data_IF_460247397128
#
_entry.id   IF_460247397128
#
_cell.length_a   1.000
_cell.length_b   1.000
_cell.length_c   1.000
_cell.angle_alpha   90.00
_cell.angle_beta   90.00
_cell.angle_gamma   90.00
#
_symmetry.space_group_name_H-M   'P 1'
#
loop_
_entity.id
_entity.type
_entity.pdbx_description
1 polymer ?
#
# COMPACT_ATOMS: atom_id res chain seq x y z
N UNK A 1 -10.95 41.09 33.74
CA UNK A 1 -9.68 40.15 33.75
C UNK A 1 -10.21 39.67 32.89
N UNK A 2 -9.30 39.38 31.79
CA UNK A 2 -9.67 38.51 30.68
C UNK A 2 -9.41 37.11 30.91
N UNK A 3 -10.25 35.65 30.82
CA UNK A 3 -9.93 34.62 31.29
C UNK A 3 -8.73 33.90 29.53
N UNK A 4 -7.63 33.82 30.33
CA UNK A 4 -6.86 33.24 29.21
C UNK A 4 -7.59 32.06 28.44
N UNK A 5 -7.79 31.72 27.53
CA UNK A 5 -8.00 30.62 26.76
C UNK A 5 -7.08 29.65 26.96
N UNK A 6 -7.27 28.46 27.14
CA UNK A 6 -6.28 27.19 27.43
C UNK A 6 -5.16 27.15 26.12
N UNK A 7 -4.23 26.56 26.12
CA UNK A 7 -3.00 26.62 25.67
C UNK A 7 -3.57 26.14 23.54
N UNK A 8 -3.78 27.10 22.96
CA UNK A 8 -4.11 26.34 21.49
C UNK A 8 -3.23 25.44 20.58
N UNK A 9 -3.67 24.23 20.70
CA UNK A 9 -3.21 23.94 19.71
C UNK A 9 -3.55 24.07 18.13
N UNK A 10 -2.47 24.45 17.45
CA UNK A 10 -2.53 24.55 16.45
C UNK A 10 -3.44 24.01 14.91
N UNK A 11 -4.95 24.42 15.44
CA UNK A 11 -6.11 22.92 14.61
C UNK A 11 -6.10 23.94 12.94
N UNK A 12 -5.86 23.43 12.09
CA UNK A 12 -6.44 24.31 10.81
C UNK A 12 -8.14 24.35 10.40
N UNK A 13 -9.00 24.94 10.17
CA UNK A 13 -10.34 25.21 9.75
C UNK A 13 -10.38 24.53 8.02
N UNK A 14 -11.10 23.89 7.74
CA UNK A 14 -11.49 23.57 6.16
C UNK A 14 -12.56 24.13 5.98
N UNK A 15 -12.67 24.93 4.83
CA UNK A 15 -13.99 25.33 4.29
C UNK A 15 -14.83 24.44 3.21
N UNK A 16 -14.44 22.85 3.20
CA UNK A 16 -15.21 21.81 2.66
C UNK A 16 -16.15 20.95 3.47
N UNK A 17 -17.48 20.63 2.95
CA UNK A 17 -18.03 20.02 3.38
C UNK A 17 -18.15 18.82 2.72
N UNK A 18 -18.04 17.98 4.04
CA UNK A 18 -17.82 16.16 4.33
C UNK A 18 -19.67 16.36 4.47
N UNK A 19 -20.19 15.94 3.25
CA UNK A 19 -21.91 15.48 3.26
C UNK A 19 -21.72 14.04 3.78
N UNK A 20 -21.72 13.52 4.11
CA UNK A 20 -22.22 12.02 4.80
C UNK A 20 -23.31 11.87 4.74
N UNK A 21 -24.27 11.45 3.43
CA UNK A 21 -25.55 10.97 2.87
C UNK A 21 -25.93 9.63 3.80
N UNK A 22 -26.81 10.32 5.17
CA UNK A 22 -27.16 9.28 5.90
C UNK A 22 -29.05 9.54 5.83
N UNK A 23 -29.40 8.54 6.16
CA UNK A 23 -30.86 8.86 6.49
C UNK A 23 -31.10 9.09 8.30
N UNK A 24 -30.16 9.15 8.77
CA UNK A 24 -29.89 10.57 10.14
C UNK A 24 -28.74 10.77 10.22
N UNK A 25 -28.54 11.86 10.27
CA UNK A 25 -26.94 12.50 10.60
C UNK A 25 -26.35 12.29 11.94
N UNK A 26 -25.22 11.63 11.49
CA UNK A 26 -24.25 11.06 12.60
C UNK A 26 -23.45 12.49 13.35
N UNK A 27 -23.72 12.52 14.64
CA UNK A 27 -22.79 13.95 15.42
C UNK A 27 -21.61 13.70 15.26
N UNK A 28 -20.81 14.75 15.98
CA UNK A 28 -19.30 14.69 16.36
C UNK A 28 -19.37 14.82 17.71
N UNK A 29 -18.78 13.98 18.56
CA UNK A 29 -18.84 14.36 20.55
C UNK A 29 -17.50 15.48 20.86
N UNK A 30 -18.22 16.30 21.82
CA UNK A 30 -17.55 17.24 21.84
C UNK A 30 -17.51 17.52 23.72
N UNK A 31 -16.79 17.35 24.46
CA UNK A 31 -14.92 16.96 23.70
C UNK A 31 -14.65 16.10 23.50
N UNK A 32 -13.91 16.44 22.67
CA UNK A 32 -13.46 14.42 21.82
C UNK A 32 -12.93 13.46 22.79
N UNK A 33 -12.77 13.89 24.15
CA UNK A 33 -11.67 13.13 24.61
C UNK A 33 -12.78 12.21 25.49
N UNK A 34 -14.26 12.16 25.19
CA UNK A 34 -15.65 11.36 25.68
C UNK A 34 -15.30 10.35 25.54
N UNK A 35 -14.91 10.04 24.27
CA UNK A 35 -14.49 8.86 23.58
C UNK A 35 -14.18 7.64 24.84
N UNK A 36 -13.13 7.92 25.49
CA UNK A 36 -12.36 7.31 26.13
C UNK A 36 -12.55 7.24 27.53
N UNK A 37 -14.54 7.86 28.00
CA UNK A 37 -14.89 7.48 29.06
C UNK A 37 -16.23 6.63 28.82
N UNK A 38 -16.45 5.70 30.43
CA UNK A 38 -17.74 4.94 29.87
C UNK A 38 -18.65 5.56 29.15
N UNK A 39 -19.27 6.80 28.34
CA UNK A 39 -20.27 7.49 27.68
C UNK A 39 -20.79 6.62 26.71
N UNK A 40 -22.06 6.57 27.07
CA UNK A 40 -23.06 6.08 25.90
C UNK A 40 -22.57 6.66 24.53
N UNK A 41 -21.47 6.49 23.62
CA UNK A 41 -21.59 6.82 22.58
C UNK A 41 -22.20 5.98 21.99
N UNK A 42 -22.55 6.70 20.43
CA UNK A 42 -23.33 5.91 19.16
C UNK A 42 -21.42 5.26 18.49
N UNK A 43 -21.89 4.23 17.82
CA UNK A 43 -21.15 3.90 17.04
C UNK A 43 -20.09 4.54 15.97
N UNK A 44 -21.21 5.87 15.38
CA UNK A 44 -20.73 6.66 14.42
C UNK A 44 -20.01 8.00 15.65
N UNK A 45 -20.46 8.37 16.22
CA UNK A 45 -20.48 9.65 16.46
C UNK A 45 -18.78 9.26 17.15
N UNK A 46 -18.07 8.33 17.49
CA UNK A 46 -16.49 7.97 18.14
C UNK A 46 -16.33 7.68 16.84
N UNK A 47 -16.31 7.23 15.95
CA UNK A 47 -16.06 6.59 14.63
C UNK A 47 -15.30 8.01 14.11
N UNK A 48 -16.56 8.93 13.92
CA UNK A 48 -16.33 10.58 13.43
C UNK A 48 -15.69 11.24 13.89
N UNK A 49 -15.72 11.21 15.10
CA UNK A 49 -14.68 12.06 16.10
C UNK A 49 -13.18 11.82 15.77
N UNK A 50 -12.88 10.16 15.94
CA UNK A 50 -11.46 9.58 15.43
C UNK A 50 -11.08 10.22 14.17
N UNK A 51 -11.86 10.37 13.32
CA UNK A 51 -11.60 10.63 12.29
C UNK A 51 -11.07 12.34 11.96
N UNK A 52 -11.69 13.19 12.66
CA UNK A 52 -11.18 14.39 12.65
C UNK A 52 -10.09 14.34 13.52
N UNK A 53 -10.19 13.74 14.20
CA UNK A 53 -8.55 14.12 15.18
C UNK A 53 -7.71 13.43 14.60
N UNK A 54 -7.88 12.54 13.55
CA UNK A 54 -6.48 12.14 13.02
C UNK A 54 -6.22 12.62 11.54
N UNK A 55 -7.43 13.61 11.01
CA UNK A 55 -7.10 14.58 9.91
C UNK A 55 -6.04 15.84 10.71
N UNK A 56 -6.21 15.91 11.99
CA UNK A 56 -5.96 17.46 12.89
C UNK A 56 -7.27 18.53 12.68
N UNK A 57 -8.53 18.40 12.31
CA UNK A 57 -9.56 18.98 11.73
C UNK A 57 -10.86 19.15 12.75
N UNK A 58 -11.15 20.29 12.86
CA UNK A 58 -12.13 20.52 13.70
C UNK A 58 -13.41 20.76 12.77
N UNK A 59 -14.88 19.63 13.23
CA UNK A 59 -16.18 20.02 12.32
C UNK A 59 -16.13 21.38 12.49
N UNK A 60 -16.88 21.93 11.20
CA UNK A 60 -17.24 22.50 11.11
C UNK A 60 -19.29 22.51 10.33
N UNK A 61 -19.39 21.04 10.13
CA UNK A 61 -20.60 21.28 9.34
C UNK A 61 -21.29 19.57 9.71
N UNK A 62 -20.35 19.04 11.08
CA UNK A 62 -21.17 17.97 11.55
C UNK A 62 -21.90 18.74 12.76
N UNK A 63 -23.20 18.23 13.07
CA UNK A 63 -24.05 18.61 14.43
C UNK A 63 -23.23 18.23 15.29
N UNK A 64 -22.13 19.00 16.73
CA UNK A 64 -21.51 18.30 18.18
C UNK A 64 -22.76 18.49 18.63
N UNK A 65 -22.47 16.96 19.06
CA UNK A 65 -22.96 16.40 20.20
C UNK A 65 -22.46 16.93 21.83
N UNK A 66 -23.13 18.19 22.23
CA UNK A 66 -22.45 18.39 23.68
C UNK A 66 -22.95 17.21 24.80
N UNK A 67 -21.87 17.06 25.71
CA UNK A 67 -22.24 16.42 26.68
C UNK A 67 -22.57 16.80 27.73
N UNK A 68 -23.83 16.47 28.12
CA UNK A 68 -23.94 17.42 29.45
C UNK A 68 -23.30 16.89 30.88
N UNK A 69 -22.25 17.98 31.14
CA UNK A 69 -21.55 17.19 31.80
C UNK A 69 -22.10 17.11 33.16
N UNK A 70 -23.29 17.59 33.80
CA UNK A 70 -23.88 17.78 34.94
C UNK A 70 -24.90 16.52 35.04
N UNK A 71 -24.98 15.48 33.72
CA UNK A 71 -25.52 14.05 34.21
C UNK A 71 -24.98 13.16 34.28
N UNK A 72 -23.29 13.12 34.13
CA UNK A 72 -22.53 12.12 34.16
C UNK A 72 -21.94 11.90 35.74
N UNK A 73 -22.17 10.99 36.37
CA UNK A 73 -21.19 10.58 37.42
C UNK A 73 -20.10 10.91 38.07
N UNK A 74 -19.69 10.42 39.25
CA UNK A 74 -18.41 11.49 39.39
C UNK A 74 -17.22 10.43 39.31
N UNK A 75 -16.96 9.38 38.71
CA UNK A 75 -16.28 8.77 38.15
C UNK A 75 -16.03 9.20 36.29
N UNK A 76 -16.93 9.60 35.80
CA UNK A 76 -17.25 9.98 34.33
C UNK A 76 -16.71 11.12 34.33
N UNK A 77 -17.21 11.75 35.30
CA UNK A 77 -16.47 13.59 35.67
C UNK A 77 -15.06 13.70 35.50
N UNK A 78 -14.56 12.42 36.45
CA UNK A 78 -12.81 12.41 36.44
C UNK A 78 -12.20 11.46 35.87
N UNK A 79 -12.66 10.75 35.18
CA UNK A 79 -12.52 10.59 33.93
C UNK A 79 -11.99 11.39 32.67
N UNK A 80 -13.34 12.04 32.26
CA UNK A 80 -13.50 13.43 31.50
C UNK A 80 -12.48 14.34 31.71
N UNK A 81 -12.42 15.20 32.95
CA UNK A 81 -11.62 15.44 33.61
C UNK A 81 -9.67 15.68 33.24
N UNK A 82 -9.13 14.37 33.53
CA UNK A 82 -8.02 13.33 33.39
C UNK A 82 -8.19 13.36 31.98
N UNK A 83 -9.04 12.50 30.65
CA UNK A 83 -8.73 12.76 29.27
C UNK A 83 -8.51 14.09 28.66
N UNK A 84 -9.26 15.53 29.07
CA UNK A 84 -8.90 16.87 28.39
C UNK A 84 -7.70 17.11 28.38
N UNK A 85 -6.87 16.88 29.98
CA UNK A 85 -5.56 17.09 30.21
C UNK A 85 -4.82 16.15 29.77
N UNK A 86 -4.76 15.13 28.89
CA UNK A 86 -3.88 14.09 28.74
C UNK A 86 -3.43 13.91 27.32
N UNK A 87 -2.13 13.86 26.87
CA UNK A 87 -1.69 13.34 26.15
C UNK A 87 -2.35 12.25 25.40
N UNK A 88 -2.68 11.33 26.07
CA UNK A 88 -3.14 9.72 26.17
C UNK A 88 -4.09 10.27 25.58
N UNK A 89 -4.87 10.98 25.35
CA UNK A 89 -6.48 11.13 25.05
C UNK A 89 -6.10 11.17 23.47
N UNK A 90 -5.38 12.48 23.32
CA UNK A 90 -4.56 12.50 21.62
C UNK A 90 -4.23 11.18 20.62
N UNK A 91 -3.52 10.58 21.67
CA UNK A 91 -2.70 9.31 20.73
C UNK A 91 -3.75 8.18 20.69
N UNK A 92 -5.14 7.81 21.79
CA UNK A 92 -5.42 7.07 21.63
C UNK A 92 -6.83 7.15 20.25
N UNK A 93 -7.02 9.01 20.29
CA UNK A 93 -8.02 9.15 19.39
C UNK A 93 -7.67 9.01 17.46
N UNK A 94 -6.27 9.49 17.58
CA UNK A 94 -5.18 9.79 16.63
C UNK A 94 -5.21 8.14 16.36
N UNK A 95 -4.52 7.39 17.35
CA UNK A 95 -5.01 5.91 17.22
C UNK A 95 -5.91 5.54 16.23
N UNK A 96 -7.33 5.42 17.13
CA UNK A 96 -8.33 5.07 16.27
C UNK A 96 -8.54 5.43 14.74
N UNK A 97 -8.29 6.69 15.12
CA UNK A 97 -8.60 7.15 13.12
C UNK A 97 -7.89 6.71 12.23
N UNK A 98 -6.09 6.50 12.60
CA UNK A 98 -5.50 6.00 11.65
C UNK A 98 -5.79 4.42 11.60
N UNK A 99 -5.78 3.97 12.43
CA UNK A 99 -5.87 2.41 12.45
C UNK A 99 -7.94 1.82 11.59
N UNK A 100 -8.54 2.96 11.73
CA UNK A 100 -9.77 3.06 10.93
C UNK A 100 -9.48 2.75 9.71
N UNK A 101 -8.92 3.72 9.24
CA UNK A 101 -8.64 4.04 7.62
C UNK A 101 -7.66 2.95 7.37
N UNK A 102 -6.42 2.47 7.92
CA UNK A 102 -5.62 1.17 7.73
C UNK A 102 -7.05 -0.15 7.42
N UNK A 103 -7.56 -0.08 8.27
CA UNK A 103 -8.91 -1.34 8.02
C UNK A 103 -9.80 -1.43 6.54
N UNK A 104 -9.37 -0.21 5.80
CA UNK A 104 -9.72 -0.27 4.39
C UNK A 104 -8.95 -1.18 2.69
N UNK A 105 -7.76 -1.48 3.84
CA UNK A 105 -6.86 -2.62 3.05
C UNK A 105 -6.42 -3.39 3.49
N UNK A 106 -6.49 -3.57 5.11
CA UNK A 106 -5.68 -4.99 5.95
C UNK A 106 -6.93 -4.95 7.37
N UNK A 107 -8.18 -5.96 7.10
CA UNK A 107 -8.98 -6.03 7.70
C UNK A 107 -8.09 -6.39 9.12
N UNK A 108 -9.10 -5.97 10.33
CA UNK A 108 -8.80 -6.54 11.75
C UNK A 108 -9.82 -6.68 12.43
N UNK A 109 -9.38 -8.11 13.18
CA UNK A 109 -10.40 -9.15 14.02
C UNK A 109 -9.77 -9.11 15.22
N UNK A 110 -10.75 -8.92 16.21
CA UNK A 110 -10.65 -9.31 18.07
C UNK A 110 -10.43 -10.42 18.05
N UNK A 111 -10.79 -11.81 16.97
CA UNK A 111 -10.71 -13.27 17.36
C UNK A 111 -9.90 -13.27 15.97
N UNK A 112 -9.40 -14.60 16.00
CA UNK A 112 -8.91 -15.44 14.51
C UNK A 112 -7.22 -15.37 14.41
N UNK A 113 -7.39 -15.97 13.48
CA UNK A 113 -5.65 -15.98 13.06
C UNK A 113 -5.23 -14.75 12.47
N UNK A 114 -6.05 -13.80 12.16
CA UNK A 114 -5.36 -12.48 10.75
C UNK A 114 -6.16 -11.15 11.81
N UNK A 115 -5.66 -11.73 13.18
CA UNK A 115 -5.15 -10.22 14.14
C UNK A 115 -4.00 -9.36 13.54
N UNK A 116 -4.77 -8.46 12.62
CA UNK A 116 -3.81 -7.26 12.39
C UNK A 116 -3.52 -6.66 13.37
N UNK A 117 -4.10 -6.43 14.50
CA UNK A 117 -3.86 -5.49 15.71
C UNK A 117 -1.96 -5.12 15.84
N UNK A 118 -1.14 -6.55 16.14
CA UNK A 118 0.14 -6.06 16.27
C UNK A 118 1.00 -5.31 14.57
N UNK A 119 0.21 -5.44 13.46
CA UNK A 119 0.94 -4.33 12.45
C UNK A 119 0.15 -3.17 12.78
N UNK A 120 -0.40 -2.90 13.30
CA UNK A 120 -1.42 -1.47 13.52
C UNK A 120 -0.72 -0.73 14.84
N UNK A 121 -0.19 -1.91 15.81
CA UNK A 121 0.68 -1.40 17.19
C UNK A 121 1.77 -0.92 16.44
N UNK A 122 2.78 -1.88 15.64
CA UNK A 122 3.96 -1.60 14.82
C UNK A 122 4.30 -0.10 14.70
N UNK A 123 2.49 0.28 13.18
CA UNK A 123 2.78 1.51 12.93
C UNK A 123 3.11 2.35 13.67
N UNK A 124 1.92 2.33 14.74
CA UNK A 124 2.07 3.42 15.97
C UNK A 124 3.23 3.48 16.43
N UNK A 125 3.97 2.36 16.89
CA UNK A 125 5.16 2.93 17.52
C UNK A 125 6.35 3.37 16.53
N UNK A 126 6.23 3.37 15.15
CA UNK A 126 7.32 3.81 14.47
C UNK A 126 7.21 5.53 14.41
N UNK A 127 5.14 6.23 14.63
CA UNK A 127 5.09 7.27 14.52
C UNK A 127 5.92 7.71 15.87
N UNK A 128 5.71 7.39 16.94
CA UNK A 128 5.87 7.77 18.56
C UNK A 128 7.94 7.73 18.33
N UNK A 129 8.34 6.76 17.86
CA UNK A 129 9.61 6.40 17.89
C UNK A 129 10.09 7.93 17.21
N UNK A 130 9.43 8.02 16.06
CA UNK A 130 10.14 8.90 14.81
C UNK A 130 9.92 10.35 15.71
N UNK A 131 8.64 10.47 16.18
CA UNK A 131 8.66 12.12 16.98
C UNK A 131 9.40 11.81 18.31
N UNK A 132 10.06 11.40 19.06
CA UNK A 132 10.61 11.10 20.42
C UNK A 132 9.39 11.47 21.46
N UNK A 133 8.08 10.59 21.38
CA UNK A 133 7.09 10.91 22.40
C UNK A 133 6.84 9.72 22.86
N UNK A 134 6.63 9.56 24.06
CA UNK A 134 6.39 7.90 24.57
C UNK A 134 4.73 7.69 23.84
N UNK A 135 5.39 6.40 23.61
CA UNK A 135 4.54 5.31 23.51
C UNK A 135 3.18 5.03 24.40
N UNK A 136 1.81 5.54 24.64
CA UNK A 136 1.04 5.00 25.48
C UNK A 136 0.41 3.41 25.84
N UNK A 137 0.88 3.02 24.74
CA UNK A 137 0.55 1.59 24.16
C UNK A 137 1.52 0.22 24.25
N UNK A 138 2.88 1.10 24.61
CA UNK A 138 3.80 0.38 24.86
C UNK A 138 3.97 -0.58 26.14
N UNK A 139 4.96 -1.46 27.15
CA UNK A 139 4.84 -1.98 28.42
C UNK A 139 5.27 -0.66 28.59
N UNK A 140 4.79 -0.65 30.31
CA UNK A 140 4.68 0.72 31.58
C UNK A 140 3.92 1.77 31.02
N UNK A 141 3.27 1.87 29.56
CA UNK A 141 2.45 2.87 29.10
C UNK A 141 1.08 2.71 29.63
N UNK A 142 0.23 4.04 29.59
CA UNK A 142 -0.82 3.86 30.62
C UNK A 142 -2.17 3.26 29.43
N UNK A 143 -2.25 2.48 28.30
CA UNK A 143 -3.25 1.73 27.92
C UNK A 143 -3.17 0.51 28.58
N UNK A 144 -4.46 0.28 29.36
CA UNK A 144 -4.44 -0.97 30.13
C UNK A 144 -4.94 -1.96 28.83
N UNK A 145 -4.72 -3.25 29.18
CA UNK A 145 -5.01 -3.96 28.21
C UNK A 145 -6.37 -4.33 27.92
N UNK A 146 -7.17 -3.69 28.66
CA UNK A 146 -8.86 -3.70 28.51
C UNK A 146 -9.05 -2.73 27.90
N UNK A 147 -8.58 -1.43 27.93
CA UNK A 147 -8.94 -0.29 26.94
C UNK A 147 -8.79 -0.86 25.75
N UNK A 148 -7.05 -1.23 25.32
CA UNK A 148 -7.13 -2.00 23.98
C UNK A 148 -8.36 -2.66 23.29
N UNK A 149 -8.39 -3.46 24.06
CA UNK A 149 -9.39 -4.70 23.43
C UNK A 149 -10.62 -3.83 23.19
N UNK A 150 -11.14 -2.87 23.95
CA UNK A 150 -12.14 -2.09 23.89
C UNK A 150 -12.28 -1.26 22.22
N UNK A 151 -11.08 -0.65 22.18
CA UNK A 151 -10.28 -0.10 20.68
C UNK A 151 -10.37 -0.63 19.51
N UNK A 152 -9.94 -2.48 19.94
CA UNK A 152 -9.63 -2.98 18.55
C UNK A 152 -11.48 -3.67 17.87
N UNK A 153 -12.32 -3.43 18.96
CA UNK A 153 -13.79 -4.23 19.32
C UNK A 153 -14.46 -2.34 18.65
N UNK A 154 -14.20 -1.22 18.32
CA UNK A 154 -14.46 -0.15 17.63
C UNK A 154 -13.95 -0.10 16.52
N UNK A 155 -12.56 -0.78 16.14
CA UNK A 155 -12.28 -1.09 14.87
C UNK A 155 -12.81 -2.05 14.20
N UNK A 156 -13.67 -3.24 14.99
CA UNK A 156 -14.19 -3.76 14.10
C UNK A 156 -15.74 -3.29 13.73
N UNK A 157 -16.28 -2.51 14.82
CA UNK A 157 -17.32 -1.64 14.19
C UNK A 157 -17.13 -0.56 13.15
N UNK A 158 -16.12 0.25 12.81
CA UNK A 158 -15.45 1.21 12.23
C UNK A 158 -15.51 0.31 10.52
N UNK A 159 -15.12 -0.91 10.73
CA UNK A 159 -15.29 -1.67 8.99
C UNK A 159 -16.52 -1.67 8.65
N UNK A 160 -17.57 -2.03 9.50
CA UNK A 160 -18.81 -2.20 9.08
C UNK A 160 -19.54 -1.02 8.59
N UNK A 161 -18.92 -0.17 9.68
CA UNK A 161 -19.68 0.88 9.25
C UNK A 161 -19.26 2.04 8.10
N UNK A 162 -18.21 1.77 7.84
CA UNK A 162 -17.48 2.20 6.44
C UNK A 162 -17.88 1.62 5.21
N UNK A 163 -17.93 0.29 5.52
CA UNK A 163 -17.90 -0.65 4.11
C UNK A 163 -19.59 -0.47 3.38
N UNK A 164 -20.28 -0.20 4.46
CA UNK A 164 -22.03 0.73 3.91
C UNK A 164 -22.23 1.83 3.57
N UNK A 165 -21.39 2.51 3.25
CA UNK A 165 -21.35 4.08 3.02
C UNK A 165 -19.69 4.40 1.97
N UNK A 166 -20.53 4.21 0.90
CA UNK A 166 -19.22 4.48 -0.44
C UNK A 166 -18.50 6.18 -0.87
N UNK A 167 -19.36 6.75 -0.02
CA UNK A 167 -19.42 8.21 -0.55
C UNK A 167 -18.55 8.54 0.77
N UNK A 168 -18.82 8.06 1.89
CA UNK A 168 -17.84 8.63 2.81
C UNK A 168 -16.60 7.98 3.08
N UNK A 169 -16.34 6.49 2.67
CA UNK A 169 -15.06 5.99 2.24
C UNK A 169 -14.34 6.71 1.90
N UNK A 170 -14.73 7.00 0.52
CA UNK A 170 -14.15 7.80 -0.54
C UNK A 170 -13.46 9.32 -0.12
N UNK A 171 -14.33 9.97 0.82
CA UNK A 171 -14.04 10.85 1.34
C UNK A 171 -13.10 11.07 2.13
N UNK A 172 -13.15 10.15 3.33
CA UNK A 172 -12.19 9.91 4.32
C UNK A 172 -10.60 9.24 3.41
N UNK A 173 -10.82 8.39 2.17
CA UNK A 173 -9.64 7.80 1.65
C UNK A 173 -9.26 9.57 0.64
N UNK A 174 -9.96 10.01 0.31
CA UNK A 174 -9.06 11.97 -0.11
C UNK A 174 -8.63 12.26 0.67
N UNK A 175 -9.35 12.86 1.75
CA UNK A 175 -8.71 13.26 2.73
C UNK A 175 -7.59 12.68 3.39
N UNK A 176 -7.33 11.31 3.94
CA UNK A 176 -5.77 11.07 4.41
C UNK A 176 -4.43 10.87 2.87
N UNK A 177 -5.15 11.04 1.78
CA UNK A 177 -3.72 10.84 1.30
C UNK A 177 -3.92 12.24 0.50
N UNK A 178 -4.42 13.55 -0.01
CA UNK A 178 -4.47 14.33 -0.41
C UNK A 178 -3.23 15.35 0.80
N UNK A 179 -2.24 16.18 -0.06
CA UNK A 179 -1.12 16.70 0.35
C UNK A 179 -1.24 17.42 2.01
N UNK A 180 -0.53 17.21 2.77
CA UNK A 180 -1.12 17.87 4.25
C UNK A 180 -0.01 19.08 4.62
N UNK A 181 -1.29 19.60 5.22
CA UNK A 181 -0.65 21.24 5.09
C UNK A 181 -0.25 21.23 5.81
N UNK A 182 0.98 22.43 5.29
CA UNK A 182 2.37 22.94 5.93
C UNK A 182 2.15 23.53 7.66
N UNK A 183 1.05 24.09 8.12
CA UNK A 183 0.33 24.38 9.20
C UNK A 183 0.00 23.14 10.03
N UNK A 184 -0.28 21.80 9.57
CA UNK A 184 -0.89 20.71 10.03
C UNK A 184 0.34 20.26 11.57
N UNK A 185 -0.73 19.86 12.87
CA UNK A 185 0.32 19.61 13.57
C UNK A 185 1.38 18.29 13.20
N UNK A 186 2.33 17.87 13.85
CA UNK A 186 3.14 17.45 13.37
C UNK A 186 2.66 15.79 13.18
N UNK A 187 2.00 15.15 14.28
CA UNK A 187 2.06 13.99 15.11
C UNK A 187 0.62 13.96 13.88
N UNK A 188 0.06 14.34 13.19
CA UNK A 188 -1.12 14.44 12.24
C UNK A 188 -0.42 14.26 11.18
N UNK A 189 0.74 15.11 10.41
CA UNK A 189 1.32 14.74 9.12
C UNK A 189 1.80 13.41 9.68
N UNK A 190 2.93 12.69 10.13
CA UNK A 190 3.34 11.18 10.47
C UNK A 190 2.46 10.47 10.79
N UNK A 191 1.21 10.77 10.95
CA UNK A 191 0.44 9.99 10.76
C UNK A 191 -0.27 9.91 9.42
N UNK A 192 -0.61 11.04 8.73
CA UNK A 192 -0.84 10.79 7.51
C UNK A 192 0.56 10.10 6.44
N UNK A 193 1.48 10.51 6.73
CA UNK A 193 2.48 9.43 6.06
C UNK A 193 2.53 7.92 6.33
N UNK A 194 1.89 7.64 7.52
CA UNK A 194 1.96 6.24 7.70
C UNK A 194 0.77 5.85 7.04
N UNK A 195 -0.13 6.41 6.96
CA UNK A 195 -1.91 5.94 6.52
C UNK A 195 -0.94 5.73 4.69
N UNK A 196 -0.85 7.01 4.21
CA UNK A 196 -0.21 7.17 2.90
C UNK A 196 0.67 5.93 2.30
N UNK A 197 1.72 5.66 3.08
CA UNK A 197 1.94 4.69 2.43
C UNK A 197 1.68 2.99 2.95
N UNK A 198 1.06 2.62 3.77
CA UNK A 198 -0.09 1.56 3.80
C UNK A 198 -0.88 1.13 2.79
N UNK A 199 -1.50 2.79 2.54
CA UNK A 199 -2.51 2.32 1.41
C UNK A 199 -1.81 2.45 0.07
N UNK A 200 -0.46 3.10 -0.42
CA UNK A 200 0.56 3.25 -1.13
C UNK A 200 0.34 1.30 -2.14
N UNK A 201 0.29 1.59 -3.55
CA UNK A 201 0.24 0.12 -3.94
C UNK A 201 -0.65 -1.73 -3.33
N UNK A 202 -1.72 -0.94 -3.09
CA UNK A 202 -2.41 -1.99 -2.27
C UNK A 202 -3.05 -2.68 -3.47
N UNK A 203 -3.16 -3.90 -3.67
CA UNK A 203 -3.83 -4.85 -3.84
C UNK A 203 -2.83 -4.89 -5.48
N UNK A 204 -1.65 -3.65 -5.72
CA UNK A 204 -0.97 -3.44 -7.04
C UNK A 204 0.51 -4.82 -6.83
N UNK A 205 0.36 -5.73 -5.71
CA UNK A 205 1.61 -6.62 -5.77
C UNK A 205 2.10 -7.06 -6.67
N UNK A 206 1.14 -7.78 -7.50
CA UNK A 206 1.75 -8.48 -8.79
C UNK A 206 1.89 -8.10 -9.68
N UNK A 207 1.36 -6.65 -10.00
CA UNK A 207 1.49 -6.23 -11.25
C UNK A 207 3.00 -5.20 -10.82
N UNK A 208 3.38 -4.84 -9.44
CA UNK A 208 4.81 -4.28 -8.95
C UNK A 208 5.71 -5.86 -9.53
N UNK A 209 5.35 -6.78 -9.52
CA UNK A 209 6.54 -8.39 -9.54
C UNK A 209 6.65 -8.20 -11.48
N UNK A 210 5.32 -7.99 -11.97
CA UNK A 210 5.56 -8.16 -13.16
C UNK A 210 6.15 -6.98 -14.23
N UNK A 211 5.67 -5.88 -13.51
CA UNK A 211 6.66 -4.64 -13.92
C UNK A 211 7.90 -4.89 -13.70
N UNK A 212 8.31 -5.23 -12.20
CA UNK A 212 9.98 -5.26 -11.84
C UNK A 212 10.73 -6.47 -13.05
N UNK A 213 9.69 -7.40 -13.48
CA UNK A 213 10.19 -8.38 -14.20
C UNK A 213 10.81 -7.70 -15.91
N UNK A 214 9.76 -6.77 -16.29
CA UNK A 214 10.45 -5.82 -17.45
C UNK A 214 11.62 -5.80 -17.57
N UNK A 215 12.48 -5.29 -16.54
CA UNK A 215 13.59 -4.80 -16.78
C UNK A 215 14.81 -5.86 -15.95
N UNK A 216 14.33 -7.28 -15.98
CA UNK A 216 14.91 -8.73 -15.83
C UNK A 216 16.23 -8.84 -16.82
N UNK A 217 17.01 -9.34 -16.66
CA UNK A 217 17.84 -10.21 -17.50
C UNK A 217 17.54 -11.70 -17.84
N UNK A 218 16.21 -12.01 -17.54
CA UNK A 218 15.93 -13.35 -17.72
C UNK A 218 15.62 -13.75 -19.49
N UNK A 219 15.93 -15.02 -19.97
CA UNK A 219 15.41 -15.39 -20.76
C UNK A 219 14.59 -15.67 -21.16
N UNK A 220 13.43 -15.40 -20.30
CA UNK A 220 12.26 -15.61 -20.44
C UNK A 220 11.35 -14.67 -21.49
N UNK A 221 12.20 -13.70 -20.97
CA UNK A 221 11.56 -12.49 -22.35
C UNK A 221 11.51 -12.64 -23.65
N UNK A 222 12.28 -13.70 -24.07
CA UNK A 222 12.60 -14.23 -25.59
C UNK A 222 11.13 -15.16 -25.79
N UNK A 223 10.17 -15.17 -25.03
CA UNK A 223 9.21 -16.55 -24.92
C UNK A 223 7.92 -15.09 -25.84
N UNK A 224 7.80 -15.33 -26.71
CA UNK A 224 6.53 -14.34 -27.34
C UNK A 224 5.26 -14.27 -26.45
N UNK A 225 5.08 -14.95 -26.27
CA UNK A 225 3.68 -15.10 -25.11
C UNK A 225 4.29 -13.63 -23.93
N UNK A 226 5.29 -13.94 -23.12
CA UNK A 226 5.29 -13.27 -22.15
C UNK A 226 6.15 -11.54 -22.28
N UNK A 227 6.41 -11.81 -23.93
CA UNK A 227 7.33 -10.85 -24.38
C UNK A 227 6.10 -9.86 -24.77
N UNK A 228 4.61 -10.24 -25.76
CA UNK A 228 3.49 -9.81 -25.91
C UNK A 228 2.53 -8.88 -24.64
N UNK A 229 2.45 -10.03 -23.84
CA UNK A 229 2.19 -9.35 -22.19
C UNK A 229 2.84 -8.98 -21.72
N UNK A 230 3.70 -8.53 -21.69
CA UNK A 230 5.02 -7.76 -21.21
C UNK A 230 4.36 -6.31 -21.48
N UNK A 231 4.92 -5.97 -22.87
CA UNK A 231 4.85 -4.59 -23.80
C UNK A 231 2.92 -4.20 -23.28
N UNK A 232 1.79 -5.13 -23.05
CA UNK A 232 0.42 -4.58 -23.01
C UNK A 232 0.03 -4.42 -21.69
N UNK A 233 0.95 -5.00 -20.71
CA UNK A 233 1.18 -4.43 -19.61
C UNK A 233 1.74 -3.14 -19.39
N UNK A 234 2.82 -2.95 -19.98
CA UNK A 234 3.75 -1.54 -20.12
C UNK A 234 2.88 -0.53 -20.15
N UNK A 235 1.92 -0.70 -21.43
CA UNK A 235 1.23 -0.11 -21.94
C UNK A 235 0.11 0.13 -21.43
N UNK A 236 -0.88 -0.52 -20.39
CA UNK A 236 -2.11 -0.53 -19.66
C UNK A 236 -2.01 0.45 -18.06
N UNK A 237 -0.37 0.08 -18.00
CA UNK A 237 0.61 0.76 -16.64
C UNK A 237 0.45 2.39 -17.43
N UNK A 238 0.89 2.66 -18.18
CA UNK A 238 1.40 3.87 -19.09
C UNK A 238 0.01 4.75 -19.46
N UNK A 239 -1.23 4.24 -19.54
CA UNK A 239 -2.36 4.59 -19.99
C UNK A 239 -2.71 5.32 -18.23
N UNK A 240 -3.27 4.01 -17.48
CA UNK A 240 -3.67 4.03 -16.01
C UNK A 240 -3.04 5.22 -15.23
N UNK A 241 -1.48 5.19 -15.38
CA UNK A 241 -0.79 6.59 -14.99
C UNK A 241 -1.03 7.54 -15.38
N UNK A 242 -1.03 7.87 -16.19
CA UNK A 242 -1.19 9.23 -17.23
C UNK A 242 -2.84 9.36 -16.93
N UNK A 243 -3.89 8.32 -17.21
CA UNK A 243 -5.03 8.87 -16.84
C UNK A 243 -5.69 9.27 -15.20
N UNK A 244 -5.02 8.74 -14.45
CA UNK A 244 -4.79 8.74 -12.84
C UNK A 244 -4.32 9.72 -11.85
N UNK A 245 -3.12 9.71 -12.38
CA UNK A 245 -1.95 10.43 -12.00
C UNK A 245 -1.58 10.76 -10.80
N UNK A 246 -1.44 11.42 -9.65
CA UNK A 246 -1.00 10.93 -8.39
C UNK A 246 -1.90 10.12 -7.83
N UNK A 247 -3.52 9.60 -8.35
CA UNK A 247 -4.10 8.50 -7.41
C UNK A 247 -3.54 7.12 -8.21
N UNK A 248 -2.69 6.90 -9.20
CA UNK A 248 -2.40 5.74 -9.84
C UNK A 248 -1.97 4.57 -8.51
N UNK A 249 -0.87 4.95 -7.46
CA UNK A 249 -1.02 4.08 -6.51
C UNK A 249 -1.88 3.58 -5.62
N UNK A 250 -3.28 4.55 -5.44
CA UNK A 250 -4.28 3.75 -4.59
C UNK A 250 -5.34 3.64 -5.48
N UNK A 251 -5.25 2.64 -6.81
CA UNK A 251 -6.30 2.46 -7.75
C UNK A 251 -7.00 1.98 -7.18
N UNK A 252 -6.53 0.37 -6.75
CA UNK A 252 -7.37 -0.80 -5.94
C UNK A 252 -8.16 0.15 -4.69
N UNK A 253 -7.90 1.04 -3.76
CA UNK A 253 -8.47 1.68 -3.17
C UNK A 253 -9.54 2.50 -3.15
N UNK A 254 -9.50 2.98 -4.02
CA UNK A 254 -10.24 4.23 -4.56
C UNK A 254 -11.37 3.37 -5.80
N UNK A 255 -11.35 1.97 -5.56
CA UNK A 255 -11.50 1.28 -6.92
C UNK A 255 -11.85 2.25 -8.37
N UNK A 256 -10.80 3.11 -9.25
CA UNK A 256 -11.13 3.74 -10.08
C UNK A 256 -10.93 2.81 -10.93
N UNK A 257 -11.67 2.86 -12.12
CA UNK A 257 -12.19 2.71 -13.68
C UNK A 257 -10.94 2.28 -14.07
N UNK A 258 -10.70 0.85 -14.18
CA UNK A 258 -9.53 0.21 -15.37
C UNK A 258 -8.93 -0.54 -14.56
N UNK A 259 -8.65 -0.63 -13.25
CA UNK A 259 -7.83 -1.11 -12.05
C UNK A 259 -7.72 -2.61 -12.43
N UNK A 260 -9.28 -3.27 -12.59
CA UNK A 260 -8.78 -4.71 -12.73
C UNK A 260 -7.71 -5.39 -14.54
N UNK A 261 -8.02 -4.30 -15.36
CA UNK A 261 -7.08 -4.46 -16.40
C UNK A 261 -5.59 -5.00 -16.02
N UNK A 262 -5.06 -4.55 -14.72
CA UNK A 262 -3.65 -4.85 -13.96
C UNK A 262 -3.81 -5.95 -13.46
N UNK A 263 -4.69 -7.50 -13.43
CA UNK A 263 -4.81 -7.96 -12.37
C UNK A 263 -4.20 -9.27 -13.36
N UNK A 264 -2.85 -10.01 -12.21
CA UNK A 264 -1.98 -10.98 -12.98
C UNK A 264 -3.31 -12.49 -14.14
N UNK A 265 -4.55 -12.49 -13.73
CA UNK A 265 -4.98 -13.28 -14.76
C UNK A 265 -4.73 -12.66 -16.05
N UNK A 266 -5.02 -11.70 -16.24
CA UNK A 266 -4.87 -10.90 -17.49
C UNK A 266 -3.58 -10.83 -18.10
N UNK A 267 -2.40 -11.73 -17.55
CA UNK A 267 -0.89 -11.48 -17.91
C UNK A 267 -0.53 -12.88 -17.47
N UNK A 268 -1.13 -13.84 -17.74
CA UNK A 268 -1.12 -15.61 -17.06
C UNK A 268 0.84 -15.90 -17.36
N UNK A 269 0.82 -15.88 -18.75
CA UNK A 269 2.89 -16.03 -18.97
C UNK A 269 3.59 -15.26 -18.65
N UNK A 270 3.37 -14.03 -18.52
CA UNK A 270 4.16 -12.83 -18.03
C UNK A 270 4.46 -13.03 -16.65
N UNK A 271 2.87 -13.30 -15.81
CA UNK A 271 2.95 -12.95 -14.33
C UNK A 271 3.26 -14.41 -13.56
N UNK A 272 3.73 -15.56 -14.49
CA UNK A 272 4.15 -16.74 -14.35
C UNK A 272 5.89 -16.66 -14.24
N UNK A 273 6.01 -16.17 -15.18
CA UNK A 273 7.35 -15.98 -15.76
C UNK A 273 8.33 -15.07 -14.51
N UNK A 274 7.85 -13.92 -14.30
CA UNK A 274 8.08 -12.83 -13.28
C UNK A 274 8.34 -13.33 -11.66
N UNK A 275 7.08 -14.76 -11.23
CA UNK A 275 6.90 -15.23 -10.01
C UNK A 275 8.20 -16.30 -10.06
N UNK A 276 8.26 -16.81 -10.99
CA UNK A 276 9.62 -17.95 -11.18
C UNK A 276 10.91 -17.46 -11.09
N UNK A 277 11.30 -16.30 -12.45
CA UNK A 277 12.37 -15.47 -11.79
C UNK A 277 12.58 -14.38 -10.63
N UNK A 278 11.65 -14.57 -9.78
CA UNK A 278 12.29 -14.09 -8.75
C UNK A 278 12.38 -14.98 -7.87
N UNK A 279 11.39 -15.83 -7.59
CA UNK A 279 11.77 -17.06 -6.69
C UNK A 279 13.42 -17.89 -6.73
N UNK A 280 13.77 -17.51 -8.53
CA UNK A 280 14.99 -18.03 -8.59
C UNK A 280 16.22 -17.10 -8.04
N UNK A 281 15.98 -15.94 -8.31
CA UNK A 281 16.86 -15.19 -7.92
C UNK A 281 16.73 -14.47 -6.34
N UNK A 282 16.31 -15.57 -5.54
CA UNK A 282 15.66 -15.17 -3.96
C UNK A 282 15.53 -13.74 -3.58
N UNK A 283 14.83 -12.57 -5.15
CA UNK A 283 14.69 -11.43 -4.46
C UNK A 283 13.01 -11.82 -3.97
N UNK A 284 12.29 -12.69 -3.90
CA UNK A 284 11.24 -13.10 -2.89
C UNK A 284 11.74 -13.02 -1.42
N UNK A 285 12.09 -11.80 -0.75
CA UNK A 285 12.05 -11.92 0.58
C UNK A 285 10.71 -11.98 1.29
N UNK A 286 10.88 -13.24 2.02
CA UNK A 286 9.80 -13.90 2.98
C UNK A 286 9.01 -15.20 2.33
N UNK A 287 8.83 -16.19 2.82
CA UNK A 287 8.06 -17.88 2.46
C UNK A 287 6.89 -17.05 1.78
N UNK A 288 6.11 -17.22 1.04
CA UNK A 288 4.38 -17.12 1.25
C UNK A 288 3.89 -15.92 0.46
N UNK A 289 4.67 -15.03 0.12
CA UNK A 289 4.05 -13.52 -0.65
C UNK A 289 3.10 -14.06 -1.99
N UNK A 290 4.21 -14.38 -2.78
CA UNK A 290 3.70 -14.63 -3.74
C UNK A 290 3.26 -16.29 -4.30
N UNK A 291 2.41 -16.14 -4.94
CA UNK A 291 1.53 -17.75 -4.98
C UNK A 291 1.91 -17.87 -6.51
N UNK A 292 2.17 -18.69 -6.93
CA UNK A 292 2.55 -19.22 -8.64
C UNK A 292 1.00 -19.42 -8.35
N UNK A 293 0.27 -18.96 -9.42
CA UNK A 293 -1.27 -19.37 -9.66
C UNK A 293 -1.72 -20.41 -10.67
N UNK A 294 -2.39 -21.21 -10.25
CA UNK A 294 -3.26 -22.03 -11.06
C UNK A 294 -3.53 -21.83 -12.68
N UNK A 295 -3.58 -20.77 -12.51
CA UNK A 295 -4.11 -19.95 -14.01
C UNK A 295 -3.37 -20.66 -15.11
N UNK A 296 -4.16 -21.09 -16.25
CA UNK A 296 -3.54 -21.99 -17.32
C UNK A 296 -2.78 -20.69 -18.35
N UNK A 297 -1.55 -20.81 -18.52
CA UNK A 297 -0.67 -20.03 -19.33
C UNK A 297 -1.02 -20.99 -20.21
N UNK A 298 -0.45 -19.51 -21.50
CA UNK A 298 -0.34 -20.31 -22.82
C UNK A 298 0.78 -21.00 -23.42
N UNK A 299 1.65 -20.44 -22.85
CA UNK A 299 2.75 -21.58 -22.59
C UNK A 299 3.20 -22.30 -21.82
N UNK A 300 3.94 -23.99 -21.56
CA UNK A 300 4.01 -24.86 -21.17
C UNK A 300 5.26 -24.21 -19.85
N UNK A 301 4.29 -24.41 -18.50
CA UNK A 301 5.15 -24.00 -17.43
C UNK A 301 6.37 -24.33 -17.23
N UNK A 302 6.84 -25.74 -17.69
CA UNK A 302 8.03 -26.19 -17.71
C UNK A 302 9.34 -25.58 -18.72
N UNK A 303 8.53 -25.01 -19.89
CA UNK A 303 9.50 -23.97 -20.53
C UNK A 303 9.96 -22.91 -19.96
N UNK A 304 8.81 -22.16 -19.30
CA UNK A 304 8.80 -21.04 -18.61
C UNK A 304 10.20 -21.08 -17.46
N UNK A 305 9.77 -22.07 -16.26
CA UNK A 305 11.13 -22.03 -15.49
C UNK A 305 12.44 -22.06 -16.16
N UNK A 306 12.65 -23.59 -17.30
CA UNK A 306 13.86 -23.94 -18.43
C UNK A 306 14.45 -22.68 -18.41
N UNK A 307 13.83 -21.74 -19.09
CA UNK A 307 14.11 -19.71 -19.25
C UNK A 307 14.18 -18.62 -18.41
N UNK A 308 13.49 -18.93 -17.09
CA UNK A 308 13.51 -18.36 -16.16
C UNK A 308 14.85 -18.02 -15.22
N UNK A 309 15.36 -19.33 -15.22
CA UNK A 309 16.57 -19.32 -14.65
C UNK A 309 17.99 -19.28 -15.36
N UNK A 310 17.57 -18.77 -16.84
CA UNK A 310 18.79 -18.08 -17.58
C UNK A 310 18.60 -16.78 -17.89
N UNK A 311 20.36 -16.21 -17.88
CA UNK A 311 20.39 -15.04 -18.39
C UNK A 311 20.04 -14.41 -19.70
N UNK A 312 19.88 -13.43 -20.00
CA UNK A 312 19.02 -13.06 -21.60
C UNK A 312 20.43 -12.76 -22.65
N UNK A 313 20.59 -14.13 -23.53
CA UNK A 313 21.91 -13.83 -24.66
C UNK A 313 20.68 -14.28 -25.81
N UNK A 314 21.73 -13.19 -26.64
CA UNK A 314 21.18 -13.26 -27.95
C UNK A 314 21.03 -14.41 -28.83
N UNK A 315 19.91 -15.28 -29.15
CA UNK A 315 19.41 -16.63 -29.82
C UNK A 315 19.20 -16.33 -31.31
N UNK A 316 19.77 -17.33 -32.00
CA UNK A 316 19.31 -18.10 -33.35
C UNK A 316 17.71 -18.22 -33.19
N UNK A 317 16.91 -17.83 -33.85
CA UNK A 317 16.06 -18.36 -33.90
C UNK A 317 14.26 -17.24 -33.19
N UNK A 318 15.09 -16.32 -32.46
CA UNK A 318 13.73 -15.37 -32.07
C UNK A 318 13.44 -14.30 -32.84
N UNK A 319 11.87 -14.16 -32.89
CA UNK A 319 11.08 -13.60 -33.75
C UNK A 319 11.22 -11.79 -33.99
N UNK A 320 11.31 -11.46 -35.36
CA UNK A 320 11.34 -10.13 -35.35
C UNK A 320 10.31 -9.29 -34.39
N UNK A 321 9.54 -10.06 -34.14
CA UNK A 321 8.03 -9.23 -33.21
C UNK A 321 8.50 -8.92 -31.60
N UNK A 322 9.39 -10.21 -31.40
CA UNK A 322 9.87 -10.55 -30.14
C UNK A 322 11.24 -9.47 -29.88
N UNK A 323 11.80 -9.07 -30.76
CA UNK A 323 12.98 -8.55 -31.14
C UNK A 323 12.70 -7.22 -31.02
N UNK A 324 11.69 -6.49 -31.51
CA UNK A 324 10.86 -5.09 -31.49
C UNK A 324 10.39 -4.68 -30.44
N UNK A 325 9.73 -5.46 -29.89
CA UNK A 325 9.32 -5.07 -28.37
C UNK A 325 10.12 -5.23 -27.15
N UNK A 326 11.34 -6.40 -27.45
CA UNK A 326 12.23 -5.83 -26.63
C UNK A 326 13.42 -4.47 -26.69
N UNK A 327 13.03 -3.88 -27.96
CA UNK A 327 13.84 -2.74 -28.38
C UNK A 327 12.63 -1.62 -27.39
N UNK A 328 11.61 -1.89 -27.62
CA UNK A 328 10.45 -1.10 -26.88
C UNK A 328 11.18 -1.14 -25.51
N UNK A 329 11.22 -2.04 -25.16
CA UNK A 329 11.68 -2.11 -23.31
C UNK A 329 13.07 -1.73 -23.10
N UNK A 330 13.81 -1.35 -24.44
CA UNK A 330 14.96 -0.67 -23.71
C UNK A 330 16.16 -1.76 -24.12
N UNK A 331 15.36 -3.15 -24.15
CA UNK A 331 16.50 -4.07 -24.18
C UNK A 331 17.06 -4.61 -25.42
N UNK A 332 18.43 -4.36 -25.63
CA UNK A 332 19.42 -4.38 -26.90
C UNK A 332 19.61 -5.76 -26.79
N UNK A 333 19.61 -6.85 -27.61
CA UNK A 333 19.97 -8.18 -28.04
C UNK A 333 21.62 -8.02 -27.82
N UNK A 334 22.57 -8.69 -27.35
CA UNK A 334 24.10 -8.72 -28.28
C UNK A 334 24.20 -9.03 -28.95
N UNK A 335 24.67 -8.47 -30.32
CA UNK A 335 25.08 -8.81 -31.56
C UNK A 335 26.10 -10.17 -31.60
N UNK A 336 25.84 -11.48 -31.81
CA UNK A 336 26.62 -12.44 -32.06
C UNK A 336 27.56 -12.07 -33.40
N UNK A 337 28.77 -11.90 -32.98
CA UNK A 337 30.17 -11.95 -33.88
C UNK A 337 29.60 -12.81 -34.53
N UNK A 338 29.05 -13.11 -36.01
CA UNK A 338 29.47 -14.58 -36.89
C UNK A 338 31.46 -14.05 -36.69
N UNK A 339 31.27 -15.28 -36.18
CA UNK A 339 32.69 -15.96 -37.32
C UNK A 339 32.77 -16.03 -38.52
N UNK A 340 33.17 -15.01 -39.03
CA UNK A 340 32.75 -15.13 -40.41
C UNK A 340 34.34 -16.62 -40.61
N UNK A 341 33.54 -18.14 -41.30
CA UNK A 341 34.34 -18.90 -41.67
C UNK A 341 35.74 -18.09 -42.17
N UNK A 342 36.63 -18.28 -41.91
CA UNK A 342 37.78 -18.01 -42.73
C UNK A 342 38.44 -18.95 -43.80
N UNK A 343 37.45 -19.13 -44.56
CA UNK A 343 37.38 -20.03 -45.97
C UNK A 343 37.39 -19.43 -47.11
N UNK A 344 38.62 -18.83 -47.39
CA UNK A 344 39.16 -19.01 -48.85
C UNK A 344 40.09 -18.29 -49.54
N UNK A 345 41.44 -19.51 -49.71
CA UNK A 345 42.23 -19.91 -50.52
C UNK A 345 43.72 -18.54 -50.29
N UNK A 346 44.91 -19.19 -50.17
CA UNK A 346 45.89 -18.63 -51.06
C UNK A 346 47.11 -19.87 -50.73
N UNK A 347 46.82 -20.62 -52.05
CA UNK A 347 48.16 -21.09 -53.06
C UNK A 347 49.54 -21.96 -52.28
N UNK A 348 49.43 -23.06 -52.64
CA UNK A 348 50.38 -24.18 -53.20
C UNK A 348 51.88 -23.47 -52.71
N UNK A 349 52.06 -24.22 -51.56
CA UNK A 349 53.83 -24.61 -51.88
C UNK A 349 53.95 -26.59 -51.59
N UNK A 350 54.82 -26.57 -52.41
CA UNK A 350 55.11 -28.19 -52.56
C UNK A 350 55.75 -29.25 -51.76
N UNK A 351 55.73 -30.35 -51.69
CA UNK A 351 56.11 -30.86 -49.88
C UNK A 351 57.82 -31.45 -50.34
N UNK A 352 58.18 -30.78 -48.92
CA UNK A 352 59.39 -30.88 -48.66
C UNK A 352 60.37 -32.15 -49.02
N UNK A 353 61.03 -32.51 -49.84
CA UNK A 353 61.63 -33.29 -50.51
C UNK A 353 62.15 -34.67 -49.15
N UNK A 354 62.06 -35.69 -49.01
CA UNK A 354 62.79 -36.73 -48.18
C UNK A 354 64.41 -37.04 -48.80
N UNK A 355 65.34 -36.78 -47.78
CA UNK A 355 66.97 -36.60 -48.40
C UNK A 355 66.81 -38.13 -47.02
N UNK A 356 67.41 -38.94 -47.95
CA UNK A 356 67.86 -39.89 -47.01
C UNK A 356 69.33 -39.65 -47.45
N UNK A 357 69.76 -39.77 -45.94
CA UNK A 357 71.60 -40.50 -45.92
C UNK A 357 72.33 -39.82 -45.98
N UNK A 358 73.71 -39.80 -44.73
CA UNK A 358 74.47 -40.79 -45.18
C UNK A 358 74.52 -41.14 -43.25
#
# INVERSE_FOLDING_TARGET
MAEQAPPGRNYVVIERVIRIEETQPVHYVDPPQSILTKLPLEEGEAITTAIFWMLGKRPNIIPTRQINEATLDEQQRTALRKSIESHLSDQLLVFLGMAGVMTLVKEVRSTGPTANTEYLTKRWQAICATMGIRDEFAAGGKVSREMFHGMIKLIESWQTWVKARANVRREILTLSIEDIPDQAPEMVKKVLEQIKMVLHGYGLKSTEVMCGFTTSDSEALLIPQVNQQTIDLKKVVAELKAQHGPLYPYLRVFPLPGADRLHHRNYPDLYYAAVSTAVHNKDLGVEGRYQMTDDQTTTSKAVIDRMADRLLHARVGVDQTTIQNLAELGITLPRRRMRRDDNDDEDEQPPPQQRRLR
#
